data_IF_371944858330
#
_entry.id   IF_371944858330
#
_cell.length_a   1.000
_cell.length_b   1.000
_cell.length_c   1.000
_cell.angle_alpha   90.00
_cell.angle_beta   90.00
_cell.angle_gamma   90.00
#
_symmetry.space_group_name_H-M   'P 1'
#
loop_
_entity.id
_entity.type
_entity.pdbx_description
1 polymer ?
#
# COMPACT_ATOMS: atom_id res chain seq x y z
N UNK A 1 -44.42 -79.47 -38.86
CA UNK A 1 -44.57 -80.21 -37.30
C UNK A 1 -43.08 -80.87 -37.38
N UNK A 2 -42.13 -80.89 -36.03
CA UNK A 2 -41.69 -79.97 -34.81
C UNK A 2 -40.23 -80.19 -34.97
N UNK A 3 -39.58 -79.25 -35.07
CA UNK A 3 -38.61 -79.36 -33.97
C UNK A 3 -38.05 -78.26 -33.19
N UNK A 4 -37.98 -79.03 -32.07
CA UNK A 4 -37.53 -78.45 -30.54
C UNK A 4 -35.88 -78.54 -30.28
N UNK A 5 -35.51 -77.60 -30.54
CA UNK A 5 -33.45 -77.78 -29.52
C UNK A 5 -33.66 -76.39 -28.87
N UNK A 6 -33.19 -76.88 -27.64
CA UNK A 6 -32.79 -76.05 -26.50
C UNK A 6 -32.24 -74.95 -26.62
N UNK A 7 -32.95 -73.65 -25.98
CA UNK A 7 -31.79 -73.00 -25.80
C UNK A 7 -30.85 -72.94 -24.26
N UNK A 8 -29.57 -72.51 -24.48
CA UNK A 8 -28.64 -72.93 -23.49
C UNK A 8 -28.18 -71.31 -22.85
N UNK A 9 -28.41 -71.84 -21.17
CA UNK A 9 -28.23 -70.71 -20.13
C UNK A 9 -26.73 -70.26 -20.61
N UNK A 10 -26.28 -69.31 -20.59
CA UNK A 10 -25.24 -68.66 -20.51
C UNK A 10 -25.20 -67.68 -19.43
N UNK A 11 -24.78 -67.76 -18.17
CA UNK A 11 -24.83 -66.92 -17.44
C UNK A 11 -23.29 -65.67 -17.52
N UNK A 12 -23.54 -64.56 -17.38
CA UNK A 12 -22.48 -63.61 -18.25
C UNK A 12 -21.87 -63.16 -16.89
N UNK A 13 -20.46 -63.31 -16.63
CA UNK A 13 -19.42 -62.87 -15.95
C UNK A 13 -19.77 -61.28 -15.79
N UNK A 14 -19.11 -61.23 -14.49
CA UNK A 14 -18.75 -60.12 -12.98
C UNK A 14 -17.65 -59.90 -13.06
N UNK A 15 -16.89 -58.78 -14.13
CA UNK A 15 -15.80 -58.08 -13.95
C UNK A 15 -15.99 -57.49 -13.31
N UNK A 16 -15.58 -56.20 -12.11
CA UNK A 16 -15.77 -55.27 -11.60
C UNK A 16 -14.82 -54.33 -11.93
N UNK A 17 -15.12 -53.13 -12.44
CA UNK A 17 -13.77 -51.94 -13.00
C UNK A 17 -13.95 -51.10 -11.25
N UNK A 18 -12.46 -51.56 -10.63
CA UNK A 18 -12.42 -50.97 -9.61
C UNK A 18 -11.45 -49.58 -9.89
N UNK A 19 -11.85 -48.40 -10.09
CA UNK A 19 -11.56 -47.19 -10.49
C UNK A 19 -10.65 -46.58 -9.11
N UNK A 20 -9.52 -46.73 -9.21
CA UNK A 20 -8.54 -46.07 -8.44
C UNK A 20 -9.60 -44.09 -8.47
N UNK A 21 -9.79 -44.00 -7.52
CA UNK A 21 -10.60 -42.33 -6.99
C UNK A 21 -8.85 -41.79 -6.98
N UNK A 22 -8.10 -41.32 -7.59
CA UNK A 22 -7.17 -40.44 -6.61
C UNK A 22 -7.98 -39.29 -5.85
N UNK A 23 -7.22 -39.34 -4.55
CA UNK A 23 -7.74 -38.05 -3.93
C UNK A 23 -6.76 -36.83 -4.24
N UNK A 24 -7.46 -36.28 -4.97
CA UNK A 24 -6.90 -34.85 -4.85
C UNK A 24 -8.00 -34.14 -3.73
N UNK A 25 -7.07 -34.21 -2.54
CA UNK A 25 -6.83 -33.33 -1.49
C UNK A 25 -6.87 -31.80 -2.06
N UNK A 26 -8.41 -31.05 -2.86
CA UNK A 26 -8.06 -29.76 -3.05
C UNK A 26 -8.20 -29.17 -1.81
N UNK A 27 -7.55 -28.39 -1.14
CA UNK A 27 -7.46 -27.41 -0.55
C UNK A 27 -7.71 -26.22 -1.70
N UNK A 28 -9.11 -26.10 -1.51
CA UNK A 28 -10.32 -25.15 -2.38
C UNK A 28 -9.28 -23.82 -1.64
N UNK A 29 -8.62 -23.52 -2.49
CA UNK A 29 -8.37 -21.92 -2.10
C UNK A 29 -9.22 -21.02 -1.00
N UNK A 30 -9.11 -20.94 0.11
CA UNK A 30 -10.24 -19.71 0.38
C UNK A 30 -10.19 -18.68 -0.01
N UNK A 31 -11.61 -17.93 -0.68
CA UNK A 31 -11.74 -16.91 -1.43
C UNK A 31 -11.17 -15.76 -1.38
N UNK A 32 -10.38 -15.25 -1.66
CA UNK A 32 -9.59 -14.43 -1.58
C UNK A 32 -10.72 -13.28 -1.03
N UNK A 33 -10.84 -12.43 0.14
CA UNK A 33 -11.69 -11.38 0.56
C UNK A 33 -11.16 -10.21 -0.02
N UNK A 34 -11.89 -9.70 -0.81
CA UNK A 34 -11.06 -8.18 -1.33
C UNK A 34 -10.40 -7.49 -0.33
N UNK A 35 -9.20 -7.16 -0.02
CA UNK A 35 -8.87 -6.91 1.52
C UNK A 35 -8.40 -5.39 1.65
N UNK A 36 -9.07 -4.71 0.33
CA UNK A 36 -9.19 -3.17 -0.06
C UNK A 36 -9.91 -2.79 1.25
N UNK A 37 -10.70 -3.42 1.96
CA UNK A 37 -11.66 -2.57 2.90
C UNK A 37 -10.58 -2.47 4.11
N UNK A 38 -9.71 -1.00 4.20
CA UNK A 38 -9.31 -0.24 5.34
C UNK A 38 -10.18 0.19 6.16
N UNK A 39 -9.41 -0.05 7.82
CA UNK A 39 -10.30 0.35 8.65
C UNK A 39 -9.09 1.53 8.80
N UNK A 40 -8.78 1.65 8.84
CA UNK A 40 -7.42 3.06 9.51
C UNK A 40 -6.31 2.92 9.02
N UNK A 41 -5.94 3.79 8.22
CA UNK A 41 -4.41 3.95 7.98
C UNK A 41 -3.65 5.01 8.87
N UNK A 42 -2.07 4.64 9.06
CA UNK A 42 -1.18 6.06 9.84
C UNK A 42 0.06 6.63 8.75
N UNK A 43 0.36 7.80 8.70
CA UNK A 43 1.26 8.17 8.34
C UNK A 43 2.62 8.59 9.13
N UNK A 44 3.36 8.34 9.27
CA UNK A 44 4.97 8.40 10.27
C UNK A 44 5.55 9.07 9.65
N UNK A 45 6.45 9.68 9.88
CA UNK A 45 7.30 10.88 9.65
C UNK A 45 8.49 10.64 11.36
N UNK A 46 9.73 10.05 10.86
CA UNK A 46 10.47 9.57 11.58
C UNK A 46 12.02 10.51 10.97
N UNK A 47 12.12 11.26 12.37
CA UNK A 47 13.77 12.30 11.69
C UNK A 47 14.92 11.29 11.12
N UNK A 48 15.29 11.39 9.89
CA UNK A 48 16.62 10.59 9.81
C UNK A 48 17.45 11.77 9.16
N UNK A 49 19.03 11.38 9.50
CA UNK A 49 20.24 12.07 8.41
C UNK A 49 20.15 11.52 7.42
N UNK A 50 20.10 12.42 6.30
CA UNK A 50 20.38 12.04 5.31
C UNK A 50 22.30 12.46 4.40
N UNK A 51 22.59 11.34 4.10
CA UNK A 51 23.96 11.55 3.32
C UNK A 51 23.91 10.93 1.85
N UNK A 52 23.37 11.81 0.88
CA UNK A 52 23.73 11.49 -0.21
C UNK A 52 22.81 10.98 -1.26
N UNK A 53 22.74 9.75 -0.88
CA UNK A 53 21.88 8.42 -1.58
C UNK A 53 21.26 7.68 -0.11
N UNK A 54 21.37 7.82 1.09
CA UNK A 54 20.82 7.05 1.71
C UNK A 54 20.75 7.90 3.16
N UNK A 55 19.73 6.82 3.79
CA UNK A 55 19.51 8.04 5.32
C UNK A 55 20.09 6.71 6.50
N UNK A 56 20.55 7.58 7.48
CA UNK A 56 20.97 7.20 8.55
C UNK A 56 19.63 7.29 9.81
N UNK A 57 19.25 6.34 10.18
CA UNK A 57 18.61 6.62 12.10
C UNK A 57 19.57 7.51 12.61
N UNK A 58 19.02 8.60 13.36
CA UNK A 58 19.18 9.29 14.75
C UNK A 58 19.14 8.68 15.90
N UNK A 59 20.08 8.26 16.82
CA UNK A 59 19.62 7.88 18.33
C UNK A 59 18.68 8.33 18.60
N UNK A 60 18.01 9.64 18.56
CA UNK A 60 16.83 10.15 19.27
C UNK A 60 15.93 10.99 18.14
N UNK A 61 15.28 10.38 17.34
CA UNK A 61 14.57 11.41 16.38
C UNK A 61 13.32 11.97 16.51
N UNK A 62 13.13 12.62 16.25
CA UNK A 62 11.60 13.53 15.87
C UNK A 62 10.86 12.33 15.36
N UNK A 63 9.64 12.39 15.95
CA UNK A 63 8.54 10.87 15.75
C UNK A 63 7.17 12.07 15.74
N UNK A 64 6.39 12.07 14.28
CA UNK A 64 5.27 12.76 14.29
C UNK A 64 4.28 11.89 13.67
N UNK A 65 3.14 11.75 13.81
CA UNK A 65 2.07 11.32 13.24
C UNK A 65 1.01 11.24 13.07
N UNK A 66 0.06 11.14 12.52
CA UNK A 66 -1.61 11.19 12.09
C UNK A 66 -2.11 9.90 11.58
N UNK A 67 -3.42 9.62 12.32
CA UNK A 67 -3.93 8.62 11.91
C UNK A 67 -5.69 8.92 11.68
N UNK A 68 -5.74 8.05 10.39
CA UNK A 68 -7.10 8.49 9.69
C UNK A 68 -8.34 7.29 10.21
N UNK A 69 -9.27 7.63 9.87
CA UNK A 69 -10.53 6.61 10.06
C UNK A 69 -10.64 5.72 8.54
N UNK A 70 -11.71 5.47 8.92
CA UNK A 70 -11.63 4.28 7.86
C UNK A 70 -12.45 5.08 6.44
N UNK A 71 -13.01 6.63 6.94
CA UNK A 71 -13.24 7.72 5.67
C UNK A 71 -12.01 8.12 4.80
N UNK A 72 -10.91 8.07 5.64
CA UNK A 72 -9.61 8.67 5.16
C UNK A 72 -9.58 10.62 6.10
N UNK A 73 -10.31 10.22 7.33
CA UNK A 73 -10.53 11.64 7.79
C UNK A 73 -9.23 11.43 8.98
N UNK A 74 -8.43 12.45 9.33
CA UNK A 74 -7.99 12.42 10.43
C UNK A 74 -8.68 13.08 11.49
N UNK A 75 -8.22 13.28 13.42
CA UNK A 75 -8.79 13.77 13.96
C UNK A 75 -9.47 15.35 13.93
N UNK A 76 -10.19 15.93 14.76
CA UNK A 76 -10.48 17.18 14.42
C UNK A 76 -9.25 18.04 14.74
N UNK A 77 -8.75 18.84 13.58
CA UNK A 77 -7.71 19.44 14.34
C UNK A 77 -6.23 19.02 13.94
N UNK A 78 -6.46 18.05 13.26
CA UNK A 78 -4.34 17.80 13.48
C UNK A 78 -3.92 17.39 12.23
N UNK A 79 -2.59 18.15 12.55
CA UNK A 79 -1.61 18.91 11.82
C UNK A 79 -0.71 18.57 12.24
N UNK A 80 0.37 18.43 11.46
CA UNK A 80 2.07 18.06 11.46
C UNK A 80 2.80 19.48 11.45
N UNK A 81 3.62 19.55 12.12
CA UNK A 81 5.14 20.66 11.92
C UNK A 81 6.02 19.39 11.29
N UNK A 82 6.39 20.04 10.15
CA UNK A 82 7.62 19.43 9.90
C UNK A 82 8.68 20.75 9.65
N UNK A 83 10.03 20.57 10.14
CA UNK A 83 11.16 21.50 10.02
C UNK A 83 11.71 21.69 8.45
N UNK A 84 11.76 23.06 8.07
CA UNK A 84 12.71 23.14 7.14
C UNK A 84 14.67 22.18 7.36
N UNK A 85 15.00 21.86 5.51
CA UNK A 85 16.05 21.28 6.11
C UNK A 85 16.52 19.91 6.26
N UNK A 86 15.04 19.26 7.03
CA UNK A 86 14.99 18.26 7.77
C UNK A 86 14.89 16.78 6.51
N UNK A 87 14.84 15.56 6.73
CA UNK A 87 14.46 14.59 5.84
C UNK A 87 13.82 14.07 7.24
N UNK A 88 12.43 13.27 6.83
CA UNK A 88 12.25 12.20 7.60
C UNK A 88 11.71 10.82 6.57
N UNK A 89 11.65 9.54 6.95
CA UNK A 89 11.54 8.30 6.71
C UNK A 89 9.76 8.53 6.98
N UNK A 90 9.14 8.03 5.87
CA UNK A 90 7.65 8.68 5.44
C UNK A 90 7.10 7.03 5.81
N UNK A 91 6.14 6.35 6.59
CA UNK A 91 5.75 5.42 6.52
C UNK A 91 4.26 5.24 6.51
N UNK A 92 3.67 4.75 5.56
CA UNK A 92 2.38 4.47 6.18
C UNK A 92 1.98 3.07 6.72
N UNK A 93 1.30 2.99 7.32
CA UNK A 93 0.65 1.76 8.13
C UNK A 93 -0.89 1.39 7.92
N UNK A 94 -1.26 0.22 7.93
CA UNK A 94 -3.36 0.41 7.93
C UNK A 94 -3.55 -1.15 8.69
N UNK A 95 -5.03 -0.96 9.23
CA UNK A 95 -5.92 -1.91 9.47
C UNK A 95 -6.42 -1.98 8.44
N UNK A 96 -7.01 -3.59 8.68
CA UNK A 96 -8.36 -3.95 7.50
C UNK A 96 -9.32 -3.22 8.30
N UNK A 97 -10.86 -3.29 8.03
CA UNK A 97 -11.80 -3.50 8.82
C UNK A 97 -12.10 -4.00 9.59
N UNK A 98 -11.63 -5.02 10.44
CA UNK A 98 -11.46 -5.70 11.69
C UNK A 98 -11.12 -5.01 12.46
N UNK A 99 -9.73 -4.01 12.07
CA UNK A 99 -8.99 -3.46 13.23
C UNK A 99 -7.70 -4.43 12.96
N UNK A 100 -7.13 -5.38 12.31
CA UNK A 100 -5.85 -6.38 12.52
C UNK A 100 -5.37 -5.42 11.65
N UNK A 101 -3.73 -5.20 12.22
CA UNK A 101 -2.64 -4.60 11.72
C UNK A 101 -2.14 -5.17 10.21
N UNK A 102 -1.09 -4.43 9.51
CA UNK A 102 -0.54 -4.70 8.28
C UNK A 102 -1.17 -4.60 7.04
N UNK A 103 -2.47 -4.18 6.73
CA UNK A 103 -3.14 -4.15 5.68
C UNK A 103 -1.94 -3.58 4.29
N UNK A 104 -1.22 -2.58 4.75
CA UNK A 104 -0.20 -2.55 4.04
C UNK A 104 0.62 -3.56 3.21
N UNK A 105 0.58 -4.69 3.69
CA UNK A 105 1.29 -5.51 3.50
C UNK A 105 0.77 -6.05 1.90
N UNK A 106 -0.35 -6.04 1.51
CA UNK A 106 -1.36 -6.35 0.60
C UNK A 106 -0.74 -5.56 -0.76
N UNK A 107 -0.72 -4.12 -0.35
CA UNK A 107 -0.29 -3.09 -1.29
C UNK A 107 1.21 -3.39 -1.75
N UNK A 108 1.80 -4.19 -1.15
CA UNK A 108 3.43 -4.07 -1.28
C UNK A 108 3.30 -6.01 -2.55
N UNK A 109 2.55 -6.58 -1.95
CA UNK A 109 2.41 -7.95 -2.31
C UNK A 109 1.85 -7.56 -3.62
N UNK A 110 0.85 -6.84 -4.24
CA UNK A 110 0.31 -6.58 -5.21
C UNK A 110 0.98 -5.33 -5.66
N UNK A 111 2.14 -5.40 -5.83
CA UNK A 111 2.91 -3.64 -6.43
C UNK A 111 2.79 -3.69 -7.38
N UNK A 112 2.35 -4.43 -8.37
CA UNK A 112 2.31 -4.11 -10.04
C UNK A 112 0.86 -3.23 -10.19
N UNK A 113 0.02 -3.11 -8.96
CA UNK A 113 -1.24 -2.69 -9.91
C UNK A 113 -1.17 -1.71 -7.88
N UNK A 114 -0.80 -1.38 -7.23
CA UNK A 114 -0.59 -0.29 -6.13
C UNK A 114 0.11 0.78 -6.49
N UNK A 115 0.07 2.17 -6.23
CA UNK A 115 0.69 3.14 -6.51
C UNK A 115 0.19 4.50 -5.66
N UNK A 116 1.03 4.55 -4.49
CA UNK A 116 0.82 5.76 -3.60
C UNK A 116 1.31 7.40 -4.52
N UNK A 117 0.78 8.13 -4.27
CA UNK A 117 0.85 9.81 -4.77
C UNK A 117 0.63 10.87 -3.88
N UNK A 118 1.91 11.90 -4.01
CA UNK A 118 2.00 12.40 -2.71
C UNK A 118 1.87 14.32 -3.44
N UNK A 119 0.72 14.80 -2.92
CA UNK A 119 0.11 16.03 -3.17
C UNK A 119 -0.10 17.01 -2.48
N UNK A 120 -0.62 17.73 -2.49
CA UNK A 120 -0.34 19.08 -2.12
C UNK A 120 0.19 20.17 -1.83
N UNK A 121 1.61 19.58 -1.63
CA UNK A 121 2.96 20.64 -0.95
C UNK A 121 2.68 21.46 -2.35
N UNK A 122 3.30 22.87 -2.08
CA UNK A 122 3.76 23.69 -2.87
C UNK A 122 5.27 23.29 -3.70
N UNK A 123 5.15 23.43 -5.18
CA UNK A 123 6.45 23.57 -6.14
C UNK A 123 7.78 23.88 -5.04
N UNK A 124 8.62 22.73 -4.95
CA UNK A 124 10.22 22.54 -4.75
C UNK A 124 9.76 22.79 -2.89
N UNK A 125 8.43 22.58 -2.20
CA UNK A 125 8.71 22.81 -0.56
C UNK A 125 9.35 21.22 -0.17
N UNK A 126 8.89 20.40 -0.85
CA UNK A 126 9.05 18.94 -0.58
C UNK A 126 9.73 18.06 -1.73
N UNK A 127 10.02 16.97 -1.47
CA UNK A 127 10.70 16.13 -2.43
C UNK A 127 10.70 14.43 -1.46
N UNK A 128 10.16 13.50 -2.66
CA UNK A 128 9.76 12.53 -2.14
C UNK A 128 10.85 11.63 -2.98
N UNK A 129 11.07 10.43 -1.90
CA UNK A 129 11.90 9.52 -2.78
C UNK A 129 11.43 8.10 -2.48
N UNK A 130 10.80 7.47 -2.97
CA UNK A 130 10.47 6.17 -2.29
C UNK A 130 11.60 5.08 -1.99
N UNK A 131 11.57 4.71 -1.10
CA UNK A 131 12.01 3.04 -0.29
C UNK A 131 11.42 2.16 -0.15
N UNK A 132 10.78 1.69 -0.60
CA UNK A 132 10.16 0.54 0.10
C UNK A 132 10.88 -0.89 -0.56
N UNK A 133 10.69 -1.91 1.29
CA UNK A 133 11.34 -3.11 0.23
C UNK A 133 11.58 -3.63 -0.65
N UNK A 134 12.73 -4.52 -1.33
CA UNK A 134 12.30 -5.11 -2.45
C UNK A 134 12.69 -3.93 -3.83
N UNK A 135 12.77 -2.03 -3.67
CA UNK A 135 12.36 -1.75 -4.23
C UNK A 135 10.80 -1.97 -5.04
N UNK A 136 9.69 -2.11 -4.53
CA UNK A 136 8.60 -2.35 -5.45
C UNK A 136 7.36 -1.30 -5.81
N UNK A 137 8.35 -0.49 -5.50
CA UNK A 137 7.71 1.49 -5.66
C UNK A 137 6.67 1.56 -5.59
N UNK A 138 5.71 1.08 -4.07
CA UNK A 138 4.62 1.60 -4.02
C UNK A 138 4.24 2.57 -3.10
N UNK A 139 5.47 2.90 -2.49
CA UNK A 139 5.26 4.33 -1.71
C UNK A 139 4.75 4.19 -0.44
N UNK A 140 4.42 2.80 0.31
CA UNK A 140 4.48 2.54 1.56
C UNK A 140 5.66 2.80 2.77
N UNK A 141 6.89 2.78 2.02
CA UNK A 141 8.28 3.52 2.85
C UNK A 141 9.08 4.59 1.71
N UNK A 142 9.26 5.89 2.08
CA UNK A 142 9.82 6.68 1.16
C UNK A 142 10.71 8.38 2.31
N UNK A 143 11.52 8.74 1.89
CA UNK A 143 12.38 9.42 2.25
C UNK A 143 11.12 11.07 1.91
N UNK A 144 10.96 11.94 3.00
CA UNK A 144 10.48 12.85 2.27
C UNK A 144 11.55 14.24 2.97
N UNK A 145 12.08 14.65 1.87
CA UNK A 145 12.91 16.18 1.83
C UNK A 145 12.43 17.61 2.11
N UNK A 146 12.55 17.74 3.36
CA UNK A 146 11.53 19.20 3.88
C UNK A 146 12.52 20.34 3.20
N UNK A 147 12.39 20.58 1.96
CA UNK A 147 13.71 21.73 1.06
C UNK A 147 13.77 23.11 2.13
N UNK A 148 12.18 23.82 2.09
CA UNK A 148 12.39 25.31 3.05
C UNK A 148 10.90 25.75 3.38
N UNK A 149 10.82 26.52 4.11
CA UNK A 149 9.56 27.00 4.57
C UNK A 149 8.54 27.39 3.72
N UNK A 150 7.16 27.27 4.12
CA UNK A 150 6.18 27.21 3.23
C UNK A 150 5.02 28.12 4.78
N UNK A 151 3.71 28.62 3.85
CA UNK A 151 2.70 28.75 4.25
C UNK A 151 2.05 27.26 4.35
N UNK A 152 1.29 26.98 5.94
CA UNK A 152 0.59 25.83 5.81
C UNK A 152 0.09 25.38 4.89
N UNK A 153 -0.34 24.40 4.45
CA UNK A 153 -0.94 23.36 3.12
C UNK A 153 -1.67 22.29 3.82
N UNK A 154 -2.19 21.50 2.61
CA UNK A 154 -2.86 20.56 2.79
C UNK A 154 -2.19 19.57 2.22
N UNK A 155 -1.42 18.55 2.89
CA UNK A 155 -0.71 17.51 2.55
C UNK A 155 -1.81 16.37 2.26
N UNK A 156 -1.58 15.80 0.52
CA UNK A 156 -2.49 14.70 0.35
C UNK A 156 -1.79 13.57 -0.37
N UNK A 157 -1.84 12.37 0.17
CA UNK A 157 -1.78 11.12 -0.08
C UNK A 157 -2.58 10.35 -0.35
N UNK A 158 -2.38 9.73 -1.70
CA UNK A 158 -3.17 9.13 -2.45
C UNK A 158 -3.28 7.56 -2.87
N UNK A 159 -3.53 6.32 -2.36
CA UNK A 159 -3.09 4.82 -2.51
C UNK A 159 -3.92 4.96 -4.03
N UNK A 160 -3.80 4.72 -4.93
CA UNK A 160 -4.36 4.04 -6.43
C UNK A 160 -3.88 2.55 -6.66
N UNK A 161 -5.52 1.51 -6.90
CA UNK A 161 -5.41 0.64 -7.31
C UNK A 161 -5.32 0.96 -8.96
N UNK A 162 -4.25 0.25 -9.56
CA UNK A 162 -4.24 1.08 -10.85
C UNK A 162 -4.86 -0.27 -11.43
N UNK A 163 -5.27 0.09 -12.91
CA UNK A 163 -5.30 -1.22 -14.19
C UNK A 163 -4.15 -2.38 -14.41
N UNK A 164 -4.31 -3.70 -14.58
CA UNK A 164 -2.91 -4.22 -15.03
C UNK A 164 -2.19 -3.40 -15.81
N UNK A 165 -0.93 -3.59 -15.74
CA UNK A 165 0.19 -2.96 -16.50
C UNK A 165 0.26 -1.16 -17.10
N UNK A 166 -0.91 -0.23 -16.11
CA UNK A 166 -0.39 1.19 -16.10
C UNK A 166 0.80 1.50 -14.91
N UNK A 167 1.38 0.52 -13.88
CA UNK A 167 1.88 0.97 -13.33
C UNK A 167 3.59 1.15 -13.95
N UNK A 168 3.66 0.27 -15.35
CA UNK A 168 4.86 0.36 -15.69
C UNK A 168 5.08 1.34 -16.46
N UNK A 169 4.52 2.53 -16.38
CA UNK A 169 4.30 3.76 -17.31
C UNK A 169 4.49 4.51 -16.31
N UNK A 170 4.25 4.57 -15.01
CA UNK A 170 4.30 5.29 -13.98
C UNK A 170 6.28 5.60 -13.45
N UNK A 171 6.78 6.84 -13.61
CA UNK A 171 7.98 7.25 -13.30
C UNK A 171 7.80 8.05 -11.78
N UNK A 172 9.26 8.43 -11.66
CA UNK A 172 9.46 9.21 -10.33
C UNK A 172 8.54 10.53 -10.55
N UNK A 173 8.54 11.73 -11.54
CA UNK A 173 8.50 12.63 -12.10
C UNK A 173 6.24 12.56 -11.87
N UNK A 174 6.02 11.42 -11.46
CA UNK A 174 4.67 11.39 -11.85
C UNK A 174 4.08 11.14 -10.31
N UNK A 175 4.99 10.75 -9.32
CA UNK A 175 4.56 10.53 -7.94
C UNK A 175 3.35 11.70 -7.44
N UNK A 176 4.38 12.96 -7.67
CA UNK A 176 3.54 14.49 -7.05
C UNK A 176 2.55 14.98 -8.39
N UNK A 177 2.11 14.13 -8.98
CA UNK A 177 1.71 14.75 -10.29
C UNK A 177 -0.31 15.32 -10.23
N UNK A 178 -0.58 16.04 -9.95
CA UNK A 178 -1.63 16.21 -9.97
C UNK A 178 -2.38 15.73 -10.89
N UNK A 179 -2.25 15.05 -12.00
CA UNK A 179 -2.50 14.57 -12.40
C UNK A 179 -2.95 13.16 -12.78
N UNK A 180 -2.71 12.42 -11.14
CA UNK A 180 -2.82 11.38 -11.35
C UNK A 180 -3.76 10.26 -12.00
N UNK A 181 -4.93 10.99 -11.74
CA UNK A 181 -6.07 10.17 -12.31
C UNK A 181 -5.89 9.82 -13.70
N UNK A 182 -4.63 10.07 -14.42
CA UNK A 182 -4.62 10.07 -16.07
C UNK A 182 -3.92 8.12 -16.29
N UNK A 183 -3.57 7.85 -14.82
CA UNK A 183 -3.44 6.40 -15.14
C UNK A 183 -4.68 5.82 -14.29
N UNK A 184 -5.16 5.01 -15.11
CA UNK A 184 -6.38 4.48 -15.05
C UNK A 184 -6.47 3.36 -13.80
N UNK A 185 -7.96 2.82 -13.06
CA UNK A 185 -7.90 2.74 -11.76
C UNK A 185 -8.85 3.30 -10.50
N UNK A 186 -8.94 2.38 -9.56
CA UNK A 186 -9.11 3.46 -8.35
C UNK A 186 -8.76 4.08 -7.30
N UNK A 187 -8.86 4.97 -6.34
CA UNK A 187 -8.47 5.19 -5.02
C UNK A 187 -8.96 4.14 -3.95
N UNK A 188 -8.25 3.54 -2.76
CA UNK A 188 -8.22 3.05 -2.24
C UNK A 188 -8.07 3.92 -0.74
N UNK A 189 -7.37 4.95 -0.86
CA UNK A 189 -7.11 5.61 0.13
C UNK A 189 -6.79 7.24 -0.57
N UNK A 190 -7.83 8.29 0.10
CA UNK A 190 -7.51 9.58 0.07
C UNK A 190 -7.17 10.49 1.26
N UNK A 191 -6.44 10.11 2.08
CA UNK A 191 -5.42 11.37 3.11
C UNK A 191 -4.87 12.29 3.19
N UNK A 192 -5.70 13.09 3.89
CA UNK A 192 -5.52 14.53 4.02
C UNK A 192 -5.41 15.06 5.30
N UNK A 193 -4.20 15.84 5.65
CA UNK A 193 -3.54 16.32 6.57
C UNK A 193 -2.85 18.00 6.41
N UNK A 194 -3.34 18.98 7.03
CA UNK A 194 -2.76 20.23 7.06
C UNK A 194 -1.15 19.89 7.88
N UNK A 195 -0.50 20.81 7.16
CA UNK A 195 1.25 20.77 7.68
C UNK A 195 1.64 21.93 7.26
N UNK A 196 2.17 21.99 8.19
CA UNK A 196 3.49 23.40 9.05
C UNK A 196 4.53 23.28 8.92
N UNK A 197 4.90 23.92 7.85
CA UNK A 197 6.76 23.98 7.46
C UNK A 197 7.24 24.81 8.51
N UNK A 198 7.90 24.89 9.55
CA UNK A 198 8.97 25.74 10.56
C UNK A 198 10.43 26.17 9.72
N UNK A 199 11.17 26.74 10.39
CA UNK A 199 12.41 27.05 10.46
C UNK A 199 13.21 26.24 11.54
N UNK A 200 13.86 25.07 10.67
CA UNK A 200 14.24 24.01 11.96
C UNK A 200 15.47 24.58 12.88
N UNK A 201 15.88 26.06 12.92
CA UNK A 201 16.91 26.45 13.59
C UNK A 201 16.28 27.52 14.53
N UNK A 202 15.68 27.71 15.82
CA UNK A 202 15.91 28.60 16.47
C UNK A 202 16.15 28.10 17.57
N UNK A 203 16.77 27.22 18.44
CA UNK A 203 17.49 27.15 19.67
C UNK A 203 19.06 26.51 19.66
N UNK A 204 19.94 28.06 19.18
CA UNK A 204 21.09 27.74 19.26
C UNK A 204 21.75 29.31 19.81
N UNK A 205 21.71 29.64 21.33
CA UNK A 205 22.24 30.86 22.32
C UNK A 205 22.06 31.81 22.46
N UNK A 206 21.30 32.07 23.10
CA UNK A 206 21.49 33.63 23.55
C UNK A 206 21.65 33.41 25.81
N UNK A 207 23.01 32.96 26.25
CA UNK A 207 22.89 32.91 27.42
C UNK A 207 24.58 33.30 27.70
#
# INVERSE_FOLDING_TARGET
MKHSFKKLSIALLSLGFVAFISSCSKDDPEPEVPQEEIGSATLTFTEVEWHGDHAHDLEDPEVVSVTFDEDGLPPVGAHLHLDAGKTYRLTLTATDFAGREGAEQEFLEESDIHQLFFLGAPEGVLDYQYADPDNKRVGVTGYLHVLKTSDSFVFNVILRHLNNGVKASITDADWNNPNYTKFSGENDLDLKVEVHVVDGDHDHDDH
#
